data_IF_125984673425
#
_entry.id   IF_125984673425
#
_cell.length_a   1.000
_cell.length_b   1.000
_cell.length_c   1.000
_cell.angle_alpha   90.00
_cell.angle_beta   90.00
_cell.angle_gamma   90.00
#
_symmetry.space_group_name_H-M   'P 1'
#
loop_
_entity.id
_entity.type
_entity.pdbx_description
1 polymer ?
#
# COMPACT_ATOMS: atom_id res chain seq x y z
N UNK A 1 -67.99 -13.29 -9.96
CA UNK A 1 -66.97 -12.76 -10.55
C UNK A 1 -66.61 -11.64 -9.19
N UNK A 2 -65.32 -12.28 -8.68
CA UNK A 2 -64.62 -11.28 -7.69
C UNK A 2 -63.19 -11.25 -7.93
N UNK A 3 -62.76 -10.86 -8.36
CA UNK A 3 -60.86 -10.82 -8.16
C UNK A 3 -60.29 -9.32 -8.13
N UNK A 4 -60.39 -9.09 -6.82
CA UNK A 4 -59.60 -8.27 -6.20
C UNK A 4 -58.42 -8.37 -5.60
N UNK A 5 -57.04 -8.08 -5.65
CA UNK A 5 -55.99 -7.48 -4.92
C UNK A 5 -55.50 -8.84 -3.90
N UNK A 6 -54.26 -8.67 -4.80
CA UNK A 6 -53.15 -8.77 -3.43
C UNK A 6 -51.56 -8.29 -4.28
N UNK A 7 -51.40 -6.76 -4.22
CA UNK A 7 -49.84 -6.63 -4.57
C UNK A 7 -48.79 -6.99 -3.48
N UNK A 8 -47.57 -8.19 -3.65
CA UNK A 8 -46.59 -7.93 -2.59
C UNK A 8 -45.28 -7.74 -3.42
N UNK A 9 -44.77 -6.42 -2.25
CA UNK A 9 -44.01 -6.09 -2.92
C UNK A 9 -42.43 -7.19 -2.23
N UNK A 10 -42.02 -7.53 -3.20
CA UNK A 10 -40.42 -8.24 -2.96
C UNK A 10 -39.02 -7.70 -3.51
N UNK A 11 -38.52 -6.97 -2.44
CA UNK A 11 -37.85 -6.41 -2.61
C UNK A 11 -36.77 -6.81 -3.36
N UNK A 12 -35.01 -6.34 -4.05
CA UNK A 12 -34.14 -7.44 -4.86
C UNK A 12 -33.47 -7.63 -3.51
N UNK A 13 -33.63 -8.44 -3.06
CA UNK A 13 -32.44 -9.56 -2.15
C UNK A 13 -31.87 -10.51 -2.74
N UNK A 14 -31.08 -10.23 -3.81
CA UNK A 14 -30.06 -10.57 -4.04
C UNK A 14 -29.15 -10.20 -4.38
N UNK A 15 -28.06 -9.49 -3.44
CA UNK A 15 -26.91 -9.00 -3.47
C UNK A 15 -26.03 -9.34 -2.30
N UNK A 16 -26.18 -10.94 -2.01
CA UNK A 16 -24.84 -11.11 -1.57
C UNK A 16 -23.77 -11.47 -2.58
N UNK A 17 -22.66 -10.11 -2.32
CA UNK A 17 -21.58 -9.76 -2.40
C UNK A 17 -20.95 -11.27 -2.32
N UNK A 18 -20.72 -12.04 -3.34
CA UNK A 18 -19.98 -13.55 -3.27
C UNK A 18 -18.50 -12.80 -3.41
N UNK A 19 -17.58 -12.82 -2.28
CA UNK A 19 -16.73 -13.16 -1.96
C UNK A 19 -15.62 -14.33 -2.34
N UNK A 20 -15.90 -14.14 -4.07
CA UNK A 20 -15.24 -15.19 -4.76
C UNK A 20 -13.64 -15.14 -4.33
N UNK A 21 -12.91 -15.93 -3.84
CA UNK A 21 -11.39 -16.33 -3.76
C UNK A 21 -10.88 -16.30 -4.65
N UNK A 22 -11.38 -16.35 -6.83
CA UNK A 22 -10.79 -16.07 -7.84
C UNK A 22 -10.77 -14.95 -7.94
N UNK A 23 -11.71 -14.07 -7.80
CA UNK A 23 -11.82 -12.31 -8.32
C UNK A 23 -10.86 -11.74 -7.29
N UNK A 24 -10.60 -11.99 -5.77
CA UNK A 24 -9.15 -11.42 -4.88
C UNK A 24 -8.34 -12.00 -5.13
N UNK A 25 -7.97 -13.05 -5.68
CA UNK A 25 -6.41 -13.36 -6.04
C UNK A 25 -6.54 -12.41 -7.29
N UNK A 26 -7.34 -12.88 -8.17
CA UNK A 26 -7.28 -11.51 -9.40
C UNK A 26 -6.71 -10.58 -9.45
N UNK A 27 -7.46 -9.70 -8.03
CA UNK A 27 -7.54 -8.30 -7.99
C UNK A 27 -5.47 -8.59 -7.53
N UNK A 28 -5.45 -9.68 -6.37
CA UNK A 28 -3.96 -9.49 -5.98
C UNK A 28 -2.85 -9.14 -6.82
N UNK A 29 -3.15 -10.31 -7.77
CA UNK A 29 -2.02 -10.69 -8.51
C UNK A 29 -1.64 -9.20 -9.53
N UNK A 30 -3.28 -8.97 -9.87
CA UNK A 30 -3.24 -7.20 -10.84
C UNK A 30 -2.49 -6.46 -9.82
N UNK A 31 -2.43 -6.37 -8.37
CA UNK A 31 -1.98 -5.17 -7.64
C UNK A 31 -0.59 -5.29 -7.90
N UNK A 32 -0.13 -6.89 -7.53
CA UNK A 32 1.41 -6.90 -7.86
C UNK A 32 2.04 -6.76 -9.03
N UNK A 33 1.27 -6.77 -10.13
CA UNK A 33 1.90 -6.47 -11.45
C UNK A 33 2.18 -5.03 -11.63
N UNK A 34 0.84 -4.05 -11.01
CA UNK A 34 1.18 -2.93 -11.07
C UNK A 34 2.78 -2.52 -10.34
N UNK A 35 2.80 -3.30 -9.07
CA UNK A 35 3.88 -2.88 -8.26
C UNK A 35 5.40 -3.11 -8.96
N UNK A 36 5.22 -4.52 -9.87
CA UNK A 36 6.62 -4.77 -10.88
C UNK A 36 6.51 -3.75 -11.86
N UNK A 37 5.48 -2.95 -12.46
CA UNK A 37 5.88 -1.72 -13.03
C UNK A 37 6.11 -0.80 -13.05
N UNK A 38 5.58 -0.03 -11.56
CA UNK A 38 5.88 0.91 -11.03
C UNK A 38 7.44 0.54 -10.39
N UNK A 39 8.07 -0.76 -10.13
CA UNK A 39 9.75 -0.52 -9.68
C UNK A 39 10.47 -0.47 -11.13
N UNK A 40 9.83 -1.37 -12.13
CA UNK A 40 10.95 -1.11 -13.32
C UNK A 40 10.82 1.00 -13.69
N UNK A 41 10.20 1.63 -13.01
CA UNK A 41 9.60 2.56 -13.50
C UNK A 41 10.62 3.69 -12.61
N UNK A 42 10.90 3.51 -11.37
CA UNK A 42 11.66 3.73 -10.49
C UNK A 42 13.11 3.17 -10.66
N UNK A 43 13.20 2.47 -10.86
CA UNK A 43 15.23 1.95 -11.40
C UNK A 43 15.65 2.67 -12.09
N UNK A 44 14.11 3.08 -13.74
CA UNK A 44 15.15 3.68 -14.65
C UNK A 44 15.18 5.21 -14.61
N UNK A 45 14.86 5.62 -13.48
CA UNK A 45 14.74 7.04 -12.71
C UNK A 45 16.25 7.48 -12.34
N UNK A 46 17.12 6.08 -12.56
CA UNK A 46 18.82 6.10 -11.49
C UNK A 46 18.84 6.99 -10.26
N UNK A 47 17.91 6.85 -9.83
CA UNK A 47 17.42 7.77 -8.37
C UNK A 47 17.26 7.21 -7.00
N UNK A 48 17.55 5.52 -7.54
CA UNK A 48 17.11 4.67 -6.46
C UNK A 48 18.80 4.42 -5.96
N UNK A 49 19.18 4.16 -4.75
CA UNK A 49 20.34 4.11 -3.48
C UNK A 49 20.16 2.48 -3.38
N UNK A 50 21.59 2.09 -4.13
CA UNK A 50 21.48 0.77 -3.72
C UNK A 50 22.55 0.40 -2.37
N UNK A 51 21.62 1.16 -1.19
CA UNK A 51 23.06 0.73 -0.01
C UNK A 51 21.88 -0.07 1.05
N UNK A 52 22.57 -1.03 1.34
CA UNK A 52 22.36 -2.27 2.18
C UNK A 52 21.92 -1.87 3.52
N UNK A 53 22.32 -1.34 4.45
CA UNK A 53 22.09 -0.63 5.28
C UNK A 53 21.44 0.17 5.50
N UNK A 54 20.90 1.51 4.80
CA UNK A 54 19.70 1.84 5.22
C UNK A 54 18.62 1.35 4.74
N UNK A 55 18.52 0.71 3.27
CA UNK A 55 17.73 -0.84 2.68
C UNK A 55 16.88 -1.11 4.08
N UNK A 56 17.98 -1.99 5.06
CA UNK A 56 17.48 -2.79 5.69
C UNK A 56 17.41 -2.36 6.74
N UNK A 57 17.85 -0.66 7.49
CA UNK A 57 17.13 -0.28 8.41
C UNK A 57 15.13 0.48 8.02
N UNK A 58 15.24 0.89 6.86
CA UNK A 58 14.00 1.07 6.57
C UNK A 58 12.75 0.17 6.73
N UNK A 59 13.34 -1.46 6.27
CA UNK A 59 12.63 -2.00 6.42
C UNK A 59 12.10 -3.08 7.09
N UNK A 60 13.32 -2.67 8.55
CA UNK A 60 13.29 -3.03 9.57
C UNK A 60 12.16 -2.32 10.57
N UNK A 61 12.22 -1.16 10.58
CA UNK A 61 11.39 0.07 11.11
C UNK A 61 9.71 -0.16 10.35
N UNK A 62 9.99 0.06 8.72
CA UNK A 62 8.64 -0.52 8.09
C UNK A 62 7.61 -1.54 8.85
N UNK A 63 8.77 -2.58 9.13
CA UNK A 63 7.93 -4.22 9.31
C UNK A 63 7.41 -3.63 10.88
N UNK A 64 8.12 -2.99 11.93
CA UNK A 64 7.37 -3.01 13.01
C UNK A 64 6.24 -2.31 13.13
N UNK A 65 6.40 -1.12 12.45
CA UNK A 65 5.51 -0.21 12.21
C UNK A 65 3.91 -0.96 11.23
N UNK A 66 4.06 -1.43 10.22
CA UNK A 66 3.30 -2.69 9.29
C UNK A 66 2.57 -3.47 10.33
N UNK A 67 3.75 -3.93 11.05
CA UNK A 67 2.56 -5.08 12.83
C UNK A 67 1.48 -4.34 13.54
N UNK A 68 1.21 -3.06 13.60
CA UNK A 68 0.81 -2.74 14.07
C UNK A 68 -0.80 -1.79 13.18
N UNK A 69 -0.44 -1.90 11.96
CA UNK A 69 -1.11 -1.35 11.22
C UNK A 69 -2.89 -1.71 11.04
N UNK A 70 -3.87 -1.19 9.73
CA UNK A 70 -4.84 -1.95 9.96
C UNK A 70 -4.64 -3.29 8.98
N UNK A 71 -3.56 -3.66 8.24
CA UNK A 71 -3.51 -4.45 7.70
C UNK A 71 -1.82 -4.80 7.77
N UNK A 72 -1.96 -6.32 8.78
CA UNK A 72 -0.67 -6.63 9.26
C UNK A 72 0.01 -7.37 8.49
N UNK A 73 -0.79 -8.02 7.20
CA UNK A 73 -0.54 -9.05 6.52
C UNK A 73 0.20 -8.33 5.37
N UNK A 74 -0.73 -7.08 5.04
CA UNK A 74 0.08 -6.50 3.76
C UNK A 74 1.84 -5.76 3.64
N UNK A 75 1.90 -6.67 2.41
CA UNK A 75 3.24 -6.60 1.59
C UNK A 75 4.11 -5.29 2.01
N UNK A 76 5.06 -4.71 2.60
CA UNK A 76 6.03 -3.48 2.15
C UNK A 76 6.81 -3.54 1.29
N UNK A 77 7.54 -3.19 0.63
CA UNK A 77 8.75 -2.89 0.44
C UNK A 77 9.52 -1.59 0.31
N UNK A 78 10.49 -0.90 0.55
CA UNK A 78 11.44 0.06 0.99
C UNK A 78 12.58 0.37 0.11
N UNK A 79 12.00 1.70 -0.67
CA UNK A 79 13.42 2.06 -1.50
C UNK A 79 13.42 3.40 -1.83
N UNK A 80 15.11 3.56 -0.89
CA UNK A 80 15.77 4.55 -0.70
C UNK A 80 15.90 5.78 -2.16
N UNK A 81 15.52 6.57 -2.34
CA UNK A 81 15.63 7.65 -3.47
C UNK A 81 16.58 9.16 -3.26
N UNK A 82 17.37 8.97 -4.15
CA UNK A 82 18.46 10.12 -3.76
C UNK A 82 17.95 11.55 -4.43
N UNK A 83 17.00 11.99 -3.58
CA UNK A 83 16.54 13.60 -3.84
C UNK A 83 16.45 14.40 -2.48
N UNK A 84 16.67 15.47 -2.40
CA UNK A 84 16.71 16.18 -1.04
C UNK A 84 15.51 16.71 -0.73
N UNK A 85 14.49 16.25 -1.39
CA UNK A 85 12.98 16.99 -0.70
C UNK A 85 12.94 15.96 0.38
N UNK A 86 12.20 16.96 1.18
CA UNK A 86 11.59 16.27 2.93
C UNK A 86 10.30 15.52 1.81
N UNK A 87 10.81 14.04 1.60
CA UNK A 87 9.25 13.15 1.38
C UNK A 87 9.40 11.90 1.26
N UNK A 88 7.97 11.03 1.16
CA UNK A 88 8.26 9.55 1.13
C UNK A 88 6.90 9.45 0.32
N UNK A 89 6.87 8.74 0.28
CA UNK A 89 5.43 8.30 -0.82
C UNK A 89 5.06 6.80 -0.58
N UNK A 90 3.52 6.11 -0.78
CA UNK A 90 3.41 4.70 -1.07
C UNK A 90 3.41 4.72 -2.67
N UNK A 91 3.67 3.83 -3.23
CA UNK A 91 3.22 3.13 -4.41
C UNK A 91 2.30 2.29 -4.72
N UNK A 92 2.33 1.22 -5.86
CA UNK A 92 1.80 -0.07 -6.07
C UNK A 92 2.06 -1.19 -5.17
N UNK A 93 1.28 -1.67 -4.45
CA UNK A 93 1.45 -3.31 -4.14
C UNK A 93 2.65 -2.65 -2.65
N UNK A 94 2.56 -1.91 -2.02
CA UNK A 94 3.34 -1.67 -0.53
C UNK A 94 4.48 -1.17 -0.82
N UNK A 95 4.85 -0.53 -2.17
CA UNK A 95 6.03 -0.47 -1.93
C UNK A 95 6.32 1.39 -1.50
N UNK A 96 7.12 1.80 -0.67
CA UNK A 96 6.97 2.94 0.07
C UNK A 96 8.47 3.77 -0.38
N UNK A 97 8.56 4.78 -1.26
CA UNK A 97 9.74 5.59 -1.92
C UNK A 97 9.93 6.52 -0.36
N UNK A 98 11.25 5.76 0.22
CA UNK A 98 11.87 7.50 0.52
C UNK A 98 12.97 8.81 0.58
N UNK A 99 12.66 9.61 0.24
CA UNK A 99 13.88 10.81 -0.08
C UNK A 99 15.07 10.76 1.01
N UNK A 100 16.18 10.93 0.31
CA UNK A 100 17.25 11.36 1.49
C UNK A 100 17.10 12.49 2.29
N UNK A 101 16.02 13.38 1.49
CA UNK A 101 15.44 14.55 2.14
C UNK A 101 14.92 14.62 3.42
N UNK A 102 13.78 13.40 3.43
CA UNK A 102 13.09 13.21 4.41
C UNK A 102 14.23 12.64 5.92
N UNK A 103 14.86 11.56 5.69
CA UNK A 103 16.10 10.89 6.44
C UNK A 103 17.05 12.08 7.08
N UNK A 104 17.19 12.95 6.28
CA UNK A 104 18.17 14.14 6.97
C UNK A 104 17.51 14.97 7.42
N UNK A 105 16.27 15.52 7.03
CA UNK A 105 15.78 16.57 7.82
C UNK A 105 14.76 16.02 9.07
N UNK A 106 15.25 14.28 9.54
CA UNK A 106 14.62 13.99 10.78
C UNK A 106 15.13 14.19 12.02
N UNK A 107 14.87 15.25 13.14
CA UNK A 107 15.74 15.12 14.15
C UNK A 107 16.03 13.85 14.93
N UNK A 108 14.86 13.49 14.65
CA UNK A 108 13.98 11.52 15.38
C UNK A 108 13.74 10.61 14.59
N UNK A 109 14.22 9.46 15.13
CA UNK A 109 13.90 8.14 14.35
C UNK A 109 12.16 8.40 14.53
N UNK A 110 11.51 8.66 15.26
CA UNK A 110 10.26 9.06 16.14
C UNK A 110 9.10 10.06 15.01
N UNK A 111 9.89 11.21 14.30
CA UNK A 111 9.38 11.75 13.00
C UNK A 111 9.39 11.23 11.69
N UNK A 112 10.11 10.52 11.62
CA UNK A 112 10.51 9.79 10.96
C UNK A 112 9.34 8.40 10.38
N UNK A 113 9.45 7.64 11.64
CA UNK A 113 8.54 6.58 11.88
C UNK A 113 7.19 7.08 11.49
N UNK A 114 6.78 8.22 12.36
CA UNK A 114 5.45 8.94 11.74
C UNK A 114 5.21 9.58 10.13
N UNK A 115 5.87 10.15 9.79
CA UNK A 115 5.79 9.79 8.35
C UNK A 115 5.60 8.56 7.50
N UNK A 116 6.45 7.54 7.47
CA UNK A 116 6.39 6.34 7.33
C UNK A 116 5.05 5.32 7.77
N UNK A 117 4.47 5.44 8.60
CA UNK A 117 3.17 5.20 9.53
C UNK A 117 2.14 5.83 9.01
N UNK A 118 2.10 7.38 8.18
CA UNK A 118 1.29 7.58 7.29
C UNK A 118 1.08 6.78 5.73
N UNK A 119 2.18 6.46 5.10
CA UNK A 119 2.56 6.06 4.10
C UNK A 119 1.89 4.68 4.36
N UNK A 120 2.37 3.97 5.59
CA UNK A 120 1.39 2.29 5.60
C UNK A 120 0.15 2.10 5.78
N UNK A 121 -0.40 2.81 6.44
CA UNK A 121 -1.71 3.15 6.23
C UNK A 121 -2.86 3.09 5.31
#
# INVERSE_FOLDING_TARGET
MIKNLLLLLLAPFLAFALSIPELQLSESLSEKKRGNEFLQLIWNTDSVIADVEMTTYLRELGYELGMHSENPDKHFGFLLLNDDSINAFAGPYGYIGVHTGMLLSSDSESELAGVLSHEIS
#
